data_IF_673318028466
#
_entry.id   IF_673318028466
#
_cell.length_a   1.000
_cell.length_b   1.000
_cell.length_c   1.000
_cell.angle_alpha   90.00
_cell.angle_beta   90.00
_cell.angle_gamma   90.00
#
_symmetry.space_group_name_H-M   'P 1'
#
loop_
_entity.id
_entity.type
_entity.pdbx_description
1 polymer ?
#
# COMPACT_ATOMS: atom_id res chain seq x y z
N UNK A 1 -3.40 22.81 -3.40
CA UNK A 1 -4.46 22.11 -3.56
C UNK A 1 -3.45 20.59 -3.93
N UNK A 2 -2.86 19.80 -2.31
CA UNK A 2 -1.86 18.65 -2.54
C UNK A 2 -2.57 17.63 -3.17
N UNK A 3 -2.20 16.80 -4.10
CA UNK A 3 -2.39 15.86 -4.63
C UNK A 3 -3.23 15.02 -3.92
N UNK A 4 -4.14 14.85 -3.85
CA UNK A 4 -4.72 13.18 -3.71
C UNK A 4 -5.68 13.98 -2.27
N UNK A 5 -6.99 14.61 -1.85
CA UNK A 5 -7.68 14.43 -1.26
C UNK A 5 -8.67 13.30 -1.62
N UNK A 6 -8.54 12.07 -2.19
CA UNK A 6 -9.12 11.08 -2.57
C UNK A 6 -9.41 9.96 -1.37
N UNK A 7 -10.22 9.63 -0.68
CA UNK A 7 -10.58 8.38 0.53
C UNK A 7 -9.76 7.18 0.56
N UNK A 8 -8.75 7.26 0.14
CA UNK A 8 -7.72 5.74 -0.34
C UNK A 8 -7.62 4.72 1.01
N UNK A 9 -7.83 5.26 1.99
CA UNK A 9 -8.19 3.72 3.14
C UNK A 9 -9.03 3.20 3.10
N UNK A 10 -8.30 1.79 3.04
CA UNK A 10 -10.02 0.53 3.38
C UNK A 10 -9.10 -0.02 4.20
N UNK A 11 -10.31 -1.20 4.67
CA UNK A 11 -9.96 -2.03 5.47
C UNK A 11 -10.15 -3.68 4.91
N UNK A 12 -9.06 -4.18 4.64
CA UNK A 12 -9.09 -5.50 4.03
C UNK A 12 -8.86 -6.65 4.83
N UNK A 13 -10.15 -7.69 5.05
CA UNK A 13 -9.64 -8.76 5.93
C UNK A 13 -9.17 -8.12 7.67
N UNK A 14 -10.12 -7.09 8.00
CA UNK A 14 -9.52 -6.83 9.46
C UNK A 14 -7.82 -6.15 9.11
N UNK A 15 -7.06 -5.92 7.81
CA UNK A 15 -5.79 -4.96 7.65
C UNK A 15 -6.32 -3.60 7.36
N UNK A 16 -5.54 -3.19 8.29
CA UNK A 16 -6.46 -1.29 8.24
C UNK A 16 -4.81 -0.49 7.23
N UNK A 17 -5.53 -0.36 5.81
CA UNK A 17 -4.55 0.13 4.69
C UNK A 17 -4.52 1.59 4.32
N UNK A 18 -3.80 2.07 4.64
CA UNK A 18 -3.49 3.70 4.03
C UNK A 18 -4.66 4.04 2.74
N UNK A 19 -3.67 2.85 1.79
CA UNK A 19 -3.95 3.00 0.22
C UNK A 19 -4.54 1.64 0.10
N UNK A 20 -4.87 0.88 -1.27
CA UNK A 20 -5.26 0.07 -1.96
C UNK A 20 -3.93 -0.93 -2.51
N UNK A 21 -2.75 -0.17 -2.62
CA UNK A 21 -1.33 -0.54 -2.98
C UNK A 21 -1.15 -1.24 -2.12
N UNK A 22 -0.13 -2.31 -3.04
CA UNK A 22 0.27 -3.59 -2.29
C UNK A 22 1.24 -3.78 -3.44
N UNK A 23 2.45 -4.50 -2.85
CA UNK A 23 3.47 -5.08 -4.05
C UNK A 23 2.93 -6.43 -4.26
N UNK A 24 3.54 -7.04 -5.47
CA UNK A 24 2.91 -8.53 -5.96
C UNK A 24 3.76 -9.40 -5.25
N UNK A 25 3.61 -10.73 -4.57
CA UNK A 25 4.13 -11.21 -4.27
C UNK A 25 5.50 -11.91 -5.65
N UNK A 26 6.95 -12.13 -4.63
CA UNK A 26 7.80 -12.57 -5.42
C UNK A 26 7.84 -10.95 -6.27
N UNK A 27 7.74 -10.28 -6.50
CA UNK A 27 8.42 -8.56 -7.46
C UNK A 27 9.39 -8.06 -6.61
N UNK A 28 9.07 -8.31 -5.28
CA UNK A 28 9.76 -6.97 -4.33
C UNK A 28 10.56 -8.02 -3.16
N UNK A 29 10.63 -9.14 -3.28
CA UNK A 29 12.06 -10.25 -2.46
C UNK A 29 11.58 -9.84 -1.15
N UNK A 30 13.01 -9.66 -0.48
CA UNK A 30 12.65 -9.13 1.13
C UNK A 30 12.76 -7.81 1.57
N UNK A 31 12.90 -6.96 0.25
CA UNK A 31 12.60 -5.69 0.51
C UNK A 31 13.93 -5.18 0.65
N UNK A 32 15.15 -5.96 0.87
CA UNK A 32 16.22 -5.15 1.18
C UNK A 32 16.59 -3.94 0.33
N UNK A 33 16.34 -4.03 -0.78
CA UNK A 33 16.43 -3.25 -1.90
C UNK A 33 15.95 -1.57 -2.03
N UNK A 34 14.78 -1.81 -0.88
CA UNK A 34 14.18 -0.71 -0.69
C UNK A 34 13.49 -0.40 0.63
N UNK A 35 14.66 -0.21 1.64
CA UNK A 35 14.55 -0.12 2.82
C UNK A 35 14.84 1.11 2.90
#
# INVERSE_FOLDING_TARGET
>A
MSKTDAAMAVNIAGMKMKNPVMTASGTFGCGEEYA
#
